data_IF_499578312998
#
_entry.id   IF_499578312998
#
_cell.length_a   1.000
_cell.length_b   1.000
_cell.length_c   1.000
_cell.angle_alpha   90.00
_cell.angle_beta   90.00
_cell.angle_gamma   90.00
#
_symmetry.space_group_name_H-M   'P 1'
#
loop_
_entity.id
_entity.type
_entity.pdbx_description
1 polymer ?
#
# COMPACT_ATOMS: atom_id res chain seq x y z
N UNK A 1 2.72 -4.17 14.12
CA UNK A 1 2.10 -3.08 13.71
C UNK A 1 1.87 -3.27 12.22
N UNK A 2 0.86 -2.58 11.90
CA UNK A 2 0.97 -2.42 10.06
C UNK A 2 1.43 -0.76 9.81
N UNK A 3 2.47 -0.68 9.21
CA UNK A 3 2.95 0.43 8.45
C UNK A 3 2.23 0.81 7.59
N UNK A 4 1.69 2.20 6.97
CA UNK A 4 0.87 2.81 6.18
C UNK A 4 2.16 3.68 4.93
N UNK A 5 3.17 3.27 5.41
CA UNK A 5 4.03 4.37 4.67
C UNK A 5 4.37 3.42 3.30
N UNK A 6 4.99 4.04 2.16
CA UNK A 6 5.37 3.49 1.02
C UNK A 6 6.72 3.02 0.80
N UNK A 7 7.27 2.00 1.47
CA UNK A 7 8.14 1.13 1.83
C UNK A 7 9.04 0.49 0.58
N UNK A 8 10.46 0.44 -0.04
CA UNK A 8 10.31 -0.15 -1.17
C UNK A 8 11.00 -1.20 -0.78
N UNK A 9 11.88 -1.20 0.36
CA UNK A 9 12.72 -2.22 1.51
C UNK A 9 12.13 -2.73 2.76
N UNK A 10 12.69 -3.43 3.42
CA UNK A 10 12.25 -3.73 4.68
C UNK A 10 13.03 -3.10 5.49
N UNK A 11 13.08 -2.22 6.58
CA UNK A 11 13.87 -1.11 7.10
C UNK A 11 14.60 -2.45 8.36
N UNK A 12 14.04 -3.32 8.72
CA UNK A 12 15.14 -4.32 9.30
C UNK A 12 15.93 -5.06 8.87
N UNK A 13 15.63 -5.92 7.68
CA UNK A 13 16.48 -6.87 7.35
C UNK A 13 17.34 -6.73 5.72
N UNK A 14 16.57 -5.43 4.81
CA UNK A 14 17.09 -4.79 3.67
C UNK A 14 16.29 -5.33 2.14
N UNK A 15 15.55 -6.09 3.00
CA UNK A 15 14.77 -7.30 1.99
C UNK A 15 13.85 -6.45 0.97
N UNK A 16 14.54 -6.36 -0.22
CA UNK A 16 13.41 -5.85 -1.51
C UNK A 16 11.90 -6.93 -1.98
N UNK A 17 12.26 -7.96 -1.04
CA UNK A 17 10.92 -8.75 -1.02
C UNK A 17 9.39 -8.36 0.02
N UNK A 18 8.78 -6.84 -0.29
CA UNK A 18 8.07 -6.57 0.54
C UNK A 18 6.62 -6.66 -0.36
N UNK A 19 5.95 -7.05 0.43
CA UNK A 19 4.06 -6.99 0.21
C UNK A 19 3.24 -6.07 0.50
N UNK A 20 2.42 -5.54 -0.18
CA UNK A 20 1.59 -4.52 -0.13
C UNK A 20 -0.02 -5.24 0.17
N UNK A 21 -0.23 -4.53 1.33
CA UNK A 21 -1.98 -4.66 1.80
C UNK A 21 -2.68 -3.87 1.61
N UNK A 22 -3.71 -4.05 1.13
CA UNK A 22 -5.59 -3.13 1.30
C UNK A 22 -6.21 -3.91 1.61
N UNK A 23 -7.20 -2.82 1.64
CA UNK A 23 -8.77 -3.34 2.38
C UNK A 23 -9.91 -3.20 0.86
N UNK A 24 -10.42 -4.57 1.42
CA UNK A 24 -11.21 -5.07 0.38
C UNK A 24 -12.57 -5.36 1.32
N UNK A 25 -13.35 -4.15 0.47
CA UNK A 25 -14.77 -4.37 1.32
C UNK A 25 -15.04 -4.84 3.12
N UNK A 26 -14.18 -3.83 3.46
CA UNK A 26 -13.91 -3.91 5.05
C UNK A 26 -12.65 -4.91 5.99
N UNK A 27 -12.01 -5.74 4.56
CA UNK A 27 -10.90 -6.91 5.66
C UNK A 27 -9.44 -6.53 4.87
N UNK A 28 -8.23 -6.84 5.28
CA UNK A 28 -6.95 -6.17 4.89
C UNK A 28 -6.59 -7.38 3.90
N UNK A 29 -5.85 -7.97 2.76
CA UNK A 29 -5.99 -8.26 2.02
C UNK A 29 -4.41 -8.21 1.18
N UNK A 30 -3.63 -9.29 1.17
CA UNK A 30 -1.97 -9.30 0.51
C UNK A 30 -2.57 -8.90 -0.89
N UNK A 31 -1.84 -8.16 -1.44
CA UNK A 31 -1.66 -7.97 -3.02
C UNK A 31 -0.81 -9.18 -3.95
N UNK A 32 -0.38 -9.80 -3.48
CA UNK A 32 0.36 -11.47 -3.93
C UNK A 32 -0.97 -12.36 -3.70
N UNK A 33 -1.72 -11.93 -3.05
CA UNK A 33 -2.75 -13.19 -2.97
C UNK A 33 -4.14 -12.66 -4.20
N UNK A 34 -3.83 -11.81 -4.92
CA UNK A 34 -5.13 -11.60 -5.85
C UNK A 34 -4.66 -12.12 -7.14
N UNK A 35 -6.05 -12.44 -7.91
CA UNK A 35 -5.39 -12.90 -8.89
C UNK A 35 -4.75 -11.84 -9.94
N UNK A 36 -4.62 -13.00 -11.07
CA UNK A 36 -3.02 -11.79 -11.77
C UNK A 36 -3.93 -10.41 -12.26
N UNK A 37 -5.01 -10.24 -13.00
CA UNK A 37 -5.84 -9.74 -13.77
C UNK A 37 -5.94 -8.11 -12.26
N UNK A 38 -6.67 -9.04 -11.47
CA UNK A 38 -6.42 -7.98 -10.17
C UNK A 38 -4.75 -7.42 -9.63
N UNK A 39 -3.95 -7.77 -9.71
CA UNK A 39 -2.48 -7.49 -9.70
C UNK A 39 -2.22 -6.40 -10.32
N UNK A 40 -2.68 -6.86 -11.67
CA UNK A 40 -2.27 -5.37 -12.49
C UNK A 40 -3.05 -4.32 -12.26
N UNK A 41 -4.37 -4.41 -12.09
CA UNK A 41 -5.25 -2.90 -11.74
C UNK A 41 -4.59 -2.44 -10.40
N UNK A 42 -4.38 -2.92 -9.42
CA UNK A 42 -3.80 -2.96 -8.26
C UNK A 42 -2.61 -2.01 -8.50
N UNK A 43 -1.52 -2.48 -9.37
CA UNK A 43 -0.79 -1.51 -9.86
C UNK A 43 -0.48 -0.31 -10.58
N UNK A 44 -1.78 -0.58 -10.78
CA UNK A 44 -2.24 1.23 -11.58
C UNK A 44 -3.11 2.16 -10.76
N UNK A 45 -3.80 1.58 -9.18
CA UNK A 45 -4.51 2.73 -8.79
C UNK A 45 -3.16 3.81 -7.42
N UNK A 46 -3.63 4.55 -7.95
CA UNK A 46 -3.14 5.49 -7.64
C UNK A 46 -3.71 5.85 -5.57
N UNK A 47 -2.77 5.97 -4.36
CA UNK A 47 -3.21 5.64 -3.21
C UNK A 47 -2.55 7.42 -2.79
N UNK A 48 -3.87 8.13 -2.53
CA UNK A 48 -3.43 9.31 -1.74
C UNK A 48 -2.40 9.42 -0.59
N UNK A 49 -1.42 10.31 -1.28
CA UNK A 49 -0.19 10.60 -0.24
C UNK A 49 -0.61 11.18 0.74
N UNK A 50 -0.96 10.86 2.63
CA UNK A 50 -1.82 11.30 3.74
C UNK A 50 -0.68 12.64 3.93
N UNK A 51 0.18 13.28 3.48
CA UNK A 51 1.01 14.16 3.61
C UNK A 51 0.60 15.32 2.72
N UNK A 52 -0.03 14.79 1.47
CA UNK A 52 -0.86 16.44 1.03
C UNK A 52 -2.16 16.52 1.77
N UNK A 53 -2.76 15.66 1.87
CA UNK A 53 -4.39 15.53 2.46
C UNK A 53 -4.08 16.59 3.65
N UNK A 54 -3.06 16.24 4.62
CA UNK A 54 -2.67 16.85 6.03
C UNK A 54 -2.34 18.56 5.44
N UNK A 55 -1.71 18.79 4.58
CA UNK A 55 -1.56 20.54 4.17
C UNK A 55 -2.99 20.70 3.91
N UNK A 56 -3.87 20.17 2.79
CA UNK A 56 -5.40 20.78 2.77
C UNK A 56 -5.81 21.03 3.68
N UNK A 57 -6.12 20.07 4.88
CA UNK A 57 -7.34 20.09 5.60
C UNK A 57 -6.36 21.30 7.07
N UNK A 58 -5.39 22.01 7.11
CA UNK A 58 -4.88 23.23 7.74
C UNK A 58 -4.98 24.57 7.50
N UNK A 59 -6.22 24.59 6.50
CA UNK A 59 -6.84 26.01 5.84
C UNK A 59 -8.03 26.22 6.83
#
# INVERSE_FOLDING_TARGET
TIDKRYLTHCPECGSENVDYLTRVIGYMKRVSNFSLPRQQEAASRYYGKPEKERELLSC
#
